data_IF_806951518198
#
_entry.id   IF_806951518198
#
_cell.length_a   1.000
_cell.length_b   1.000
_cell.length_c   1.000
_cell.angle_alpha   90.00
_cell.angle_beta   90.00
_cell.angle_gamma   90.00
#
_symmetry.space_group_name_H-M   'P 1'
#
loop_
_entity.id
_entity.type
_entity.pdbx_description
1 polymer ?
#
# COMPACT_ATOMS: atom_id res chain seq x y z
N UNK A 1 6.93 9.87 -6.06
CA UNK A 1 7.79 8.56 -6.52
C UNK A 1 6.71 7.54 -5.30
N UNK A 2 7.05 6.36 -5.50
CA UNK A 2 6.34 5.38 -5.24
C UNK A 2 7.01 3.86 -4.47
N UNK A 3 7.73 4.16 -3.46
CA UNK A 3 8.07 2.82 -2.08
C UNK A 3 7.21 2.17 -1.66
N UNK A 4 7.89 0.98 -1.92
CA UNK A 4 6.91 -0.09 -0.77
C UNK A 4 7.99 0.37 0.63
N UNK A 5 7.55 -0.15 1.47
CA UNK A 5 7.80 -0.07 2.90
C UNK A 5 9.18 -0.45 3.35
N UNK A 6 9.92 -1.36 2.62
CA UNK A 6 11.01 -1.80 2.47
C UNK A 6 12.21 -0.75 1.55
N UNK A 7 11.86 -0.26 0.51
CA UNK A 7 12.23 0.75 0.01
C UNK A 7 12.62 1.67 0.40
N UNK A 8 11.48 2.47 1.45
CA UNK A 8 11.47 3.60 2.14
C UNK A 8 12.14 3.66 3.14
N UNK A 9 12.37 2.50 4.12
CA UNK A 9 12.65 1.59 5.05
C UNK A 9 14.40 1.98 4.87
N UNK A 10 15.19 2.01 4.03
CA UNK A 10 16.81 1.51 2.98
C UNK A 10 16.93 2.92 3.07
N UNK A 11 15.89 3.83 2.35
CA UNK A 11 15.75 4.93 1.67
C UNK A 11 16.68 6.21 3.23
N UNK A 12 15.23 5.88 4.36
CA UNK A 12 15.77 6.48 5.22
C UNK A 12 16.96 5.88 6.19
N UNK A 13 17.22 4.77 6.18
CA UNK A 13 17.75 4.16 6.94
C UNK A 13 17.53 3.95 8.52
N UNK A 14 16.65 3.66 8.26
CA UNK A 14 15.76 3.51 9.99
C UNK A 14 14.47 2.40 9.80
N UNK A 15 14.47 1.48 10.82
CA UNK A 15 13.46 1.10 10.89
C UNK A 15 11.99 1.93 10.33
N UNK A 16 11.21 0.85 9.87
CA UNK A 16 9.63 1.52 9.55
C UNK A 16 8.32 0.27 10.39
N UNK A 17 8.38 -0.21 11.23
CA UNK A 17 7.83 -1.19 11.80
C UNK A 17 6.44 -0.52 11.91
N UNK A 18 6.15 0.78 12.46
CA UNK A 18 4.79 1.73 12.85
C UNK A 18 3.98 2.35 11.41
N UNK A 19 3.40 2.19 11.54
CA UNK A 19 2.40 3.31 10.65
C UNK A 19 2.87 4.86 10.55
N UNK A 20 2.78 5.38 11.68
CA UNK A 20 3.18 6.86 11.76
C UNK A 20 5.16 6.74 11.58
N UNK A 21 6.16 5.86 11.72
CA UNK A 21 7.09 5.91 11.31
C UNK A 21 7.14 5.92 9.67
N UNK A 22 6.35 5.32 8.89
CA UNK A 22 6.27 5.03 7.54
C UNK A 22 5.72 6.59 6.76
N UNK A 23 4.54 6.91 7.77
CA UNK A 23 3.86 8.33 7.49
C UNK A 23 5.17 9.43 7.18
N UNK A 24 5.93 9.34 8.69
CA UNK A 24 6.86 10.45 8.95
C UNK A 24 8.37 10.57 8.06
N UNK A 25 8.64 9.16 7.99
CA UNK A 25 9.64 8.96 6.77
C UNK A 25 9.08 9.09 5.43
N UNK A 26 8.04 9.10 4.98
CA UNK A 26 7.66 9.90 3.82
C UNK A 26 7.41 11.61 3.74
N UNK A 27 7.30 12.13 5.05
CA UNK A 27 6.88 13.51 5.01
C UNK A 27 8.13 14.06 4.92
N UNK A 28 9.67 13.15 6.03
CA UNK A 28 10.59 14.18 5.53
C UNK A 28 11.74 14.36 4.57
N UNK A 29 11.09 13.13 3.44
CA UNK A 29 11.23 12.88 1.95
C UNK A 29 11.04 14.33 1.33
N UNK A 30 9.22 14.60 1.56
CA UNK A 30 8.61 15.58 0.60
C UNK A 30 9.76 17.20 1.59
N UNK A 31 9.68 16.75 2.88
CA UNK A 31 10.51 18.02 3.20
C UNK A 31 11.47 18.53 3.07
N UNK A 32 12.76 17.42 2.68
CA UNK A 32 14.06 17.55 1.33
C UNK A 32 14.11 18.49 0.56
N UNK A 33 12.52 18.42 0.02
CA UNK A 33 12.52 19.03 -1.70
C UNK A 33 12.87 18.15 -3.01
N UNK A 34 13.36 17.13 -2.56
CA UNK A 34 13.62 16.27 -3.78
C UNK A 34 12.56 15.71 -4.03
N UNK A 35 11.48 15.45 -4.00
CA UNK A 35 10.26 14.83 -4.16
C UNK A 35 9.07 15.43 -3.66
N UNK A 36 8.14 16.16 -4.91
CA UNK A 36 6.84 16.54 -4.50
C UNK A 36 5.51 15.97 -3.36
N UNK A 37 5.63 14.33 -4.07
CA UNK A 37 4.69 13.45 -3.04
C UNK A 37 5.70 11.78 -3.41
N UNK A 38 5.33 10.95 -2.22
CA UNK A 38 5.66 9.87 -1.73
C UNK A 38 4.30 9.05 -2.20
N UNK A 39 3.94 7.80 -2.55
CA UNK A 39 2.78 6.82 -2.61
C UNK A 39 3.78 5.71 -1.80
N UNK A 40 3.50 5.44 -0.88
CA UNK A 40 4.33 4.00 -0.28
C UNK A 40 2.90 2.59 -0.49
N UNK A 41 3.35 1.72 -0.98
CA UNK A 41 2.78 0.22 -1.04
C UNK A 41 2.89 -0.20 -0.31
N UNK A 42 1.71 -0.30 0.67
CA UNK A 42 1.23 -1.50 2.40
C UNK A 42 1.04 -2.95 1.64
N UNK A 43 0.66 -3.05 0.37
CA UNK A 43 0.16 -4.61 -0.01
C UNK A 43 -1.22 -4.70 0.80
N UNK A 44 -1.84 -5.55 1.24
CA UNK A 44 -3.07 -5.95 1.39
C UNK A 44 -3.74 -4.63 2.94
N UNK A 45 -2.52 -3.88 2.89
CA UNK A 45 -3.09 -2.65 3.50
C UNK A 45 -3.43 -1.64 2.90
N UNK A 46 -3.42 -1.72 1.51
CA UNK A 46 -3.41 -0.53 1.02
C UNK A 46 -2.18 0.38 0.61
N UNK A 47 -2.44 1.69 0.61
CA UNK A 47 -1.35 2.21 0.15
C UNK A 47 -1.57 3.62 0.83
N UNK A 48 -0.61 4.48 1.42
CA UNK A 48 -0.48 5.91 2.05
C UNK A 48 -0.29 6.98 1.13
N UNK A 49 -0.65 7.50 0.62
CA UNK A 49 -0.07 9.11 -0.44
C UNK A 49 0.13 10.10 0.59
N UNK A 50 1.32 10.52 0.67
CA UNK A 50 2.07 11.66 1.67
C UNK A 50 2.24 12.39 0.06
N UNK A 51 1.44 14.04 0.83
CA UNK A 51 2.18 15.32 0.11
C UNK A 51 1.83 16.70 0.77
N UNK A 52 2.71 17.86 0.29
CA UNK A 52 2.45 18.64 1.04
C UNK A 52 2.08 19.15 1.92
N UNK A 53 0.66 19.11 1.19
CA UNK A 53 -0.76 19.25 1.75
C UNK A 53 -0.98 18.47 3.01
N UNK A 54 -0.38 17.03 3.20
CA UNK A 54 -1.24 16.41 4.23
C UNK A 54 -1.00 15.09 3.84
N UNK A 55 -1.21 14.21 4.60
CA UNK A 55 -1.40 12.84 3.88
C UNK A 55 -2.82 12.01 3.89
N UNK A 56 -3.22 11.24 2.60
CA UNK A 56 -4.23 10.55 2.35
C UNK A 56 -3.94 8.78 2.33
N UNK A 57 -4.83 8.73 3.28
CA UNK A 57 -4.74 6.61 3.30
C UNK A 57 -5.01 6.49 2.23
N UNK A 58 -5.22 5.58 1.80
CA UNK A 58 -6.08 4.47 0.68
C UNK A 58 -6.10 3.19 1.33
N UNK A 59 -6.97 2.83 2.26
CA UNK A 59 -7.65 1.48 2.29
C UNK A 59 -7.92 0.55 1.11
N UNK A 60 -6.90 -0.80 0.92
CA UNK A 60 -7.22 -1.70 0.46
C UNK A 60 -8.21 -2.21 0.93
N UNK A 61 -9.72 -1.83 0.81
CA UNK A 61 -10.86 -2.43 0.81
C UNK A 61 -10.04 -3.75 0.66
N UNK A 62 -10.24 -4.54 1.37
CA UNK A 62 -9.77 -5.95 1.50
C UNK A 62 -10.04 -6.97 -0.12
N UNK A 63 -8.92 -6.60 -0.55
CA UNK A 63 -8.56 -7.96 -1.80
C UNK A 63 -9.20 -9.18 -0.53
N UNK A 64 -10.18 -9.44 -0.60
CA UNK A 64 -11.14 -10.76 -0.39
C UNK A 64 -10.64 -11.63 -1.61
N UNK A 65 -10.00 -12.06 -2.19
CA UNK A 65 -9.40 -12.80 -3.01
C UNK A 65 -11.16 -13.64 -3.13
N UNK A 66 -11.72 -13.57 -4.14
CA UNK A 66 -13.16 -14.60 -4.53
C UNK A 66 -13.00 -15.71 -4.80
N UNK A 67 -12.53 -16.51 -3.23
CA UNK A 67 -12.49 -17.66 -3.32
C UNK A 67 -13.96 -18.20 -3.85
N UNK A 68 -14.12 -17.84 -5.27
CA UNK A 68 -15.55 -19.01 -5.88
C UNK A 68 -14.95 -19.97 -7.20
N UNK A 69 -13.46 -19.79 -7.14
CA UNK A 69 -13.38 -21.26 -8.00
C UNK A 69 -13.46 -22.70 -7.34
N UNK A 70 -14.75 -22.88 -6.48
CA UNK A 70 -14.86 -23.93 -6.32
C UNK A 70 -16.69 -24.16 -6.97
N UNK A 71 -17.10 -24.87 -7.52
CA UNK A 71 -18.86 -25.06 -7.60
C UNK A 71 -18.95 -25.17 -9.42
N UNK A 72 -18.18 -25.45 -10.30
CA UNK A 72 -18.44 -26.07 -11.59
C UNK A 72 -19.22 -27.59 -11.18
N UNK A 73 -20.06 -28.40 -10.40
CA UNK A 73 -20.33 -29.11 -10.09
C UNK A 73 -21.76 -29.27 -10.37
N UNK A 74 -22.80 -29.95 -11.05
CA UNK A 74 -24.17 -30.50 -10.87
C UNK A 74 -24.84 -29.40 -11.49
N UNK A 75 -25.05 -29.37 -13.03
CA UNK A 75 -26.08 -29.34 -13.56
C UNK A 75 -25.73 -29.58 -15.45
N UNK A 76 -26.46 -30.36 -16.29
CA UNK A 76 -27.32 -31.19 -16.26
C UNK A 76 -27.61 -31.42 -17.83
N UNK A 77 -27.69 -32.83 -18.25
CA UNK A 77 -28.40 -32.97 -19.43
C UNK A 77 -27.09 -33.46 -20.49
N UNK A 78 -27.75 -34.96 -20.49
CA UNK A 78 -27.60 -35.80 -21.34
C UNK A 78 -29.01 -35.63 -22.59
N UNK A 79 -28.75 -35.33 -23.87
CA UNK A 79 -29.00 -37.02 -24.30
C UNK A 79 -27.90 -37.86 -25.39
#
# INVERSE_FOLDING_TARGET
>A
MKPNQKELSALVQRDLSQPDDVRLAAQSLIQSGKVRRVVVSLGPQGALGVDASGQRSGSAATDEKPEHRRRWRQHGGAP
#
